data_IF_416360758957
#
_entry.id   IF_416360758957
#
_cell.length_a   1.000
_cell.length_b   1.000
_cell.length_c   1.000
_cell.angle_alpha   90.00
_cell.angle_beta   90.00
_cell.angle_gamma   90.00
#
_symmetry.space_group_name_H-M   'P 1'
#
loop_
_entity.id
_entity.type
_entity.pdbx_description
1 polymer ?
#
# COMPACT_ATOMS: atom_id res chain seq x y z
N UNK A 1 -1.83 29.44 -10.20
CA UNK A 1 -2.71 28.33 -9.39
C UNK A 1 -2.02 28.21 -8.16
N UNK A 2 -2.18 28.18 -6.70
CA UNK A 2 -2.17 28.28 -5.41
C UNK A 2 -0.95 26.64 -5.49
N UNK A 3 -0.10 26.85 -4.77
CA UNK A 3 0.81 25.12 -4.81
C UNK A 3 -0.04 24.16 -3.59
N UNK A 4 0.16 23.06 -4.18
CA UNK A 4 -0.53 22.22 -3.76
C UNK A 4 0.52 21.95 -2.18
N UNK A 5 0.11 22.33 -1.26
CA UNK A 5 0.70 22.12 0.23
C UNK A 5 1.21 20.48 0.01
N UNK A 6 1.95 20.10 -0.03
CA UNK A 6 2.06 18.55 0.63
C UNK A 6 1.85 18.27 1.99
N UNK A 7 1.59 17.26 2.38
CA UNK A 7 1.08 17.40 3.75
C UNK A 7 2.04 15.47 4.01
N UNK A 8 2.88 15.31 4.74
CA UNK A 8 3.19 13.96 4.92
C UNK A 8 2.27 12.99 5.88
N UNK A 9 2.57 11.88 5.74
CA UNK A 9 1.24 10.75 6.62
C UNK A 9 1.02 11.40 8.35
N UNK A 10 2.24 11.65 8.91
CA UNK A 10 2.14 11.64 10.22
C UNK A 10 1.32 13.10 10.38
N UNK A 11 1.63 14.58 9.39
CA UNK A 11 1.17 15.92 9.21
C UNK A 11 -0.79 15.43 9.15
N UNK A 12 -0.71 14.71 7.86
CA UNK A 12 -2.05 14.38 7.68
C UNK A 12 -2.89 13.49 9.07
N UNK A 13 -2.11 13.07 9.96
CA UNK A 13 -2.84 12.54 11.24
C UNK A 13 -2.93 13.27 12.41
N UNK A 14 -2.25 14.45 12.55
CA UNK A 14 -2.21 14.94 13.54
C UNK A 14 -3.48 16.04 13.37
N UNK A 15 -3.44 16.68 11.98
CA UNK A 15 -4.77 17.03 11.65
C UNK A 15 -5.69 16.91 11.83
N UNK A 16 -6.14 15.54 11.48
CA UNK A 16 -7.35 14.48 11.46
C UNK A 16 -7.71 14.32 12.87
N UNK A 17 -6.88 14.31 14.11
CA UNK A 17 -6.64 14.46 15.23
C UNK A 17 -7.46 15.97 15.50
N UNK A 18 -6.92 16.81 15.15
CA UNK A 18 -7.28 18.27 15.82
C UNK A 18 -8.60 18.49 14.94
N UNK A 19 -8.87 17.70 13.80
CA UNK A 19 -10.50 17.83 13.25
C UNK A 19 -11.31 17.09 14.11
N UNK A 20 -11.33 16.01 15.06
CA UNK A 20 -11.61 15.25 15.64
C UNK A 20 -11.69 15.51 16.98
N UNK A 21 -11.00 16.38 17.73
CA UNK A 21 -11.29 17.33 18.94
C UNK A 21 -12.52 18.21 19.21
N UNK A 22 -13.08 18.03 20.22
CA UNK A 22 -14.55 18.68 20.58
C UNK A 22 -14.13 20.03 20.52
N UNK A 23 -13.07 20.71 21.34
CA UNK A 23 -12.33 21.92 21.13
C UNK A 23 -12.31 22.75 19.80
N UNK A 24 -12.03 22.20 18.74
CA UNK A 24 -11.46 22.75 17.13
C UNK A 24 -12.58 22.10 16.32
N UNK A 25 -13.21 23.09 16.01
CA UNK A 25 -14.12 22.93 14.39
C UNK A 25 -13.67 22.63 13.23
N UNK A 26 -14.17 21.31 12.85
CA UNK A 26 -13.73 21.45 11.23
C UNK A 26 -13.35 22.63 10.09
N UNK A 27 -14.16 23.26 10.27
CA UNK A 27 -14.14 24.25 9.69
C UNK A 27 -12.78 25.23 9.87
N UNK A 28 -12.32 25.65 11.49
CA UNK A 28 -11.47 26.18 12.02
C UNK A 28 -10.06 25.77 11.32
N UNK A 29 -10.03 24.09 11.15
CA UNK A 29 -9.01 23.44 10.98
C UNK A 29 -8.76 23.91 9.54
N UNK A 30 -9.96 23.78 8.68
CA UNK A 30 -9.78 23.85 7.03
C UNK A 30 -9.29 24.90 6.73
N UNK A 31 -9.78 26.49 7.72
CA UNK A 31 -8.82 27.56 7.27
C UNK A 31 -7.40 27.29 7.75
N UNK A 32 -7.36 27.21 9.14
CA UNK A 32 -5.61 27.17 9.87
C UNK A 32 -4.38 26.35 8.75
N UNK A 33 -5.00 24.95 7.95
CA UNK A 33 -4.15 24.71 7.12
C UNK A 33 -4.33 24.84 6.08
N UNK A 34 -5.05 25.31 5.17
CA UNK A 34 -5.71 26.09 3.60
C UNK A 34 -6.07 24.42 3.23
N UNK A 35 -7.27 23.57 3.86
CA UNK A 35 -7.23 22.31 2.99
C UNK A 35 -8.55 22.65 3.17
N UNK A 36 -9.61 21.81 2.43
CA UNK A 36 -11.12 21.49 2.19
C UNK A 36 -11.48 20.40 2.97
N UNK A 37 -12.50 20.81 3.63
CA UNK A 37 -13.60 19.58 4.31
C UNK A 37 -13.27 18.27 3.65
N UNK A 38 -13.59 18.43 2.21
CA UNK A 38 -13.65 17.30 1.27
C UNK A 38 -12.06 16.60 1.45
N UNK A 39 -11.31 17.49 1.58
CA UNK A 39 -9.63 16.83 2.04
C UNK A 39 -9.63 16.09 3.58
N UNK A 40 -10.35 16.78 4.14
CA UNK A 40 -10.03 15.68 5.59
C UNK A 40 -10.84 14.86 5.49
N UNK A 41 -12.34 14.45 5.29
CA UNK A 41 -13.12 13.21 5.05
C UNK A 41 -12.41 12.35 4.29
N UNK A 42 -11.34 12.72 3.23
CA UNK A 42 -10.93 11.89 2.38
C UNK A 42 -9.61 11.47 2.93
N UNK A 43 -8.84 12.63 3.81
CA UNK A 43 -7.50 11.91 4.56
C UNK A 43 -8.25 10.71 5.70
N UNK A 44 -9.61 11.33 6.08
CA UNK A 44 -10.23 9.80 7.42
C UNK A 44 -9.95 8.67 6.66
N UNK A 45 -10.93 8.63 5.47
CA UNK A 45 -11.27 7.29 4.46
C UNK A 45 -10.10 6.48 4.81
N UNK A 46 -9.31 7.37 3.90
CA UNK A 46 -7.93 6.85 3.45
C UNK A 46 -7.23 5.81 4.45
N UNK A 47 -7.01 6.67 5.73
CA UNK A 47 -6.04 6.83 7.00
C UNK A 47 -6.23 5.84 7.97
N UNK A 48 -7.60 6.18 8.43
CA UNK A 48 -8.47 5.50 9.79
C UNK A 48 -9.47 4.23 8.91
N UNK A 49 -10.09 4.42 7.99
CA UNK A 49 -10.54 3.47 7.18
C UNK A 49 -9.86 2.65 6.47
N UNK A 50 -8.95 1.95 6.32
CA UNK A 50 -7.97 1.91 5.79
C UNK A 50 -8.63 0.33 4.05
N UNK A 51 -9.53 0.06 4.82
CA UNK A 51 -10.05 -1.22 4.19
C UNK A 51 -11.28 -0.99 2.72
N UNK A 52 -11.86 0.50 2.88
CA UNK A 52 -12.75 1.22 2.07
C UNK A 52 -12.20 2.01 0.84
N UNK A 53 -10.58 1.72 0.33
CA UNK A 53 -10.07 2.40 -0.65
C UNK A 53 -9.23 1.17 -1.57
N UNK A 54 -9.56 1.13 -2.58
CA UNK A 54 -8.99 0.41 -3.99
C UNK A 54 -7.17 0.04 -3.89
N UNK A 55 -6.84 0.88 -3.57
CA UNK A 55 -5.71 1.00 -3.00
C UNK A 55 -5.20 -0.19 -2.22
N UNK A 56 -5.83 -0.85 -1.35
CA UNK A 56 -5.92 -2.44 -0.74
C UNK A 56 -6.32 -3.62 -1.88
N UNK A 57 -7.27 -3.61 -2.53
CA UNK A 57 -7.19 -4.84 -3.83
C UNK A 57 -6.21 -5.24 -4.23
N UNK A 58 -5.20 -3.64 -4.63
CA UNK A 58 -3.93 -3.72 -5.99
C UNK A 58 -2.86 -4.38 -4.90
N UNK A 59 -2.71 -3.87 -3.45
CA UNK A 59 -1.56 -4.65 -3.02
C UNK A 59 -1.87 -6.10 -2.44
N UNK A 60 -3.25 -6.42 -2.35
CA UNK A 60 -3.78 -7.98 -2.10
C UNK A 60 -3.49 -8.68 -3.38
N UNK A 61 -3.91 -8.25 -4.26
CA UNK A 61 -3.92 -8.88 -5.73
C UNK A 61 -2.10 -9.12 -6.44
N UNK A 62 -1.61 -8.48 -6.02
CA UNK A 62 0.38 -8.68 -5.76
C UNK A 62 0.57 -9.21 -4.72
N UNK A 63 0.70 -9.29 -3.67
CA UNK A 63 0.70 -10.59 -2.68
C UNK A 63 0.19 -11.78 -2.95
N UNK A 64 -0.96 -12.01 -4.10
CA UNK A 64 -1.10 -13.55 -4.22
C UNK A 64 -0.49 -13.80 -5.57
N UNK A 65 0.07 -12.91 -6.66
CA UNK A 65 0.56 -12.91 -7.29
C UNK A 65 2.09 -13.35 -7.31
N UNK A 66 2.38 -12.61 -6.23
CA UNK A 66 3.86 -12.79 -5.32
C UNK A 66 4.19 -14.30 -5.20
N UNK A 67 2.95 -14.94 -4.06
CA UNK A 67 3.09 -16.29 -3.73
C UNK A 67 2.40 -17.10 -5.06
N UNK A 68 2.05 -17.25 -6.33
CA UNK A 68 1.92 -17.68 -7.42
C UNK A 68 3.06 -17.71 -8.09
N UNK A 69 3.89 -16.84 -8.37
CA UNK A 69 5.07 -16.80 -8.62
C UNK A 69 6.32 -17.33 -8.25
N UNK A 70 6.62 -17.17 -6.56
CA UNK A 70 7.45 -18.11 -5.72
C UNK A 70 6.98 -19.50 -6.05
N UNK A 71 5.98 -19.60 -6.13
CA UNK A 71 5.54 -21.25 -6.21
C UNK A 71 6.35 -21.82 -7.75
N UNK A 72 5.95 -21.37 -8.39
CA UNK A 72 6.45 -21.45 -10.00
C UNK A 72 7.97 -21.73 -10.11
N UNK A 73 8.48 -20.66 -9.74
CA UNK A 73 10.23 -20.62 -9.57
C UNK A 73 10.56 -22.06 -8.81
N UNK A 74 10.12 -22.20 -7.28
CA UNK A 74 10.63 -23.46 -6.67
C UNK A 74 10.17 -24.59 -7.49
N UNK A 75 9.23 -24.59 -8.08
CA UNK A 75 8.84 -25.57 -9.21
C UNK A 75 9.77 -25.70 -10.48
N UNK A 76 10.19 -25.03 -10.89
CA UNK A 76 10.86 -24.67 -12.42
C UNK A 76 12.31 -25.40 -11.56
N UNK A 77 13.18 -24.65 -10.53
CA UNK A 77 14.40 -25.23 -10.39
C UNK A 77 14.24 -26.44 -9.40
N UNK A 78 13.33 -27.20 -9.09
CA UNK A 78 13.45 -28.43 -8.90
C UNK A 78 13.29 -29.14 -10.40
N UNK A 79 12.81 -28.84 -11.06
CA UNK A 79 12.66 -29.63 -12.70
C UNK A 79 13.84 -29.45 -13.19
N UNK A 80 14.69 -27.95 -12.95
CA UNK A 80 15.97 -27.78 -13.41
C UNK A 80 17.02 -28.91 -12.79
N UNK A 81 16.81 -28.85 -11.68
CA UNK A 81 17.57 -29.59 -10.65
C UNK A 81 17.70 -31.46 -10.91
N UNK A 82 16.58 -32.05 -11.46
CA UNK A 82 16.38 -33.36 -11.76
C UNK A 82 17.35 -33.28 -13.05
N UNK A 83 16.59 -32.47 -14.11
CA UNK A 83 16.95 -32.53 -15.55
C UNK A 83 18.78 -32.40 -15.78
N UNK A 84 19.27 -31.60 -14.88
CA UNK A 84 21.22 -31.89 -14.03
C UNK A 84 21.53 -32.54 -13.74
N UNK A 85 21.06 -33.18 -12.88
CA UNK A 85 21.03 -35.07 -12.46
C UNK A 85 21.27 -35.62 -13.18
N UNK A 86 20.37 -35.75 -14.12
CA UNK A 86 20.16 -36.82 -15.28
C UNK A 86 21.18 -36.69 -16.11
N UNK A 87 21.34 -35.28 -16.63
CA UNK A 87 22.68 -35.03 -17.95
C UNK A 87 23.76 -35.59 -17.35
N UNK A 88 24.15 -35.27 -16.16
CA UNK A 88 25.09 -35.48 -15.07
C UNK A 88 25.64 -37.11 -15.12
N UNK A 89 24.76 -37.70 -15.21
CA UNK A 89 24.31 -39.57 -14.77
C UNK A 89 24.54 -40.30 -16.30
N UNK A 90 23.99 -39.44 -17.82
CA UNK A 90 24.02 -39.50 -19.36
C UNK A 90 25.61 -39.01 -19.53
N UNK A 91 26.70 -38.03 -18.91
CA UNK A 91 27.76 -37.82 -19.63
C UNK A 91 28.43 -38.72 -18.97
N UNK A 92 28.13 -39.32 -17.75
CA UNK A 92 29.19 -40.41 -17.32
C UNK A 92 29.20 -41.92 -17.79
N UNK A 93 28.47 -42.10 -18.81
CA UNK A 93 28.85 -43.82 -19.23
C UNK A 93 29.28 -43.12 -20.39
#
# INVERSE_FOLDING_TARGET
MAAKKNFTTEEKLAILSEAQSSYTTKVAVCRKYGISKTTIDYWRKKLLNPGDGNDDDEKVNLKKENIMLRSIIVDKDLEIACLKELLKKTNRL
#
